data_IF_617953132894
#
_entry.id   IF_617953132894
#
_cell.length_a   1.000
_cell.length_b   1.000
_cell.length_c   1.000
_cell.angle_alpha   90.00
_cell.angle_beta   90.00
_cell.angle_gamma   90.00
#
_symmetry.space_group_name_H-M   'P 1'
#
loop_
_entity.id
_entity.type
_entity.pdbx_description
1 polymer ?
#
# COMPACT_ATOMS: atom_id res chain seq x y z
N UNK A 1 14.63 -5.58 -18.61
CA UNK A 1 14.26 -6.64 -17.55
C UNK A 1 15.77 -5.96 -16.37
N UNK A 2 15.68 -5.47 -15.29
CA UNK A 2 16.32 -5.41 -14.01
C UNK A 2 17.64 -6.39 -14.63
N UNK A 3 18.76 -5.80 -14.13
CA UNK A 3 20.22 -7.21 -14.21
C UNK A 3 20.35 -7.70 -12.89
N UNK A 4 19.61 -7.45 -11.95
CA UNK A 4 19.03 -7.97 -10.57
C UNK A 4 18.24 -9.51 -11.06
N UNK A 5 17.80 -9.29 -11.58
CA UNK A 5 16.81 -10.80 -12.14
C UNK A 5 17.48 -12.25 -12.15
N UNK A 6 18.94 -11.85 -12.71
CA UNK A 6 20.14 -12.87 -13.13
C UNK A 6 20.81 -13.08 -11.64
N UNK A 7 20.51 -12.34 -10.39
CA UNK A 7 21.54 -12.16 -9.60
C UNK A 7 20.44 -12.83 -8.12
N UNK A 8 19.56 -13.09 -8.56
CA UNK A 8 18.39 -13.97 -7.53
C UNK A 8 18.13 -15.28 -7.65
N UNK A 9 18.29 -15.77 -6.79
CA UNK A 9 17.72 -17.53 -6.99
C UNK A 9 16.75 -17.75 -6.15
N UNK A 10 15.58 -18.39 -6.21
CA UNK A 10 14.51 -18.53 -5.31
C UNK A 10 15.24 -20.16 -4.98
N UNK A 11 14.68 -20.32 -3.65
CA UNK A 11 15.04 -22.02 -3.37
C UNK A 11 14.40 -22.28 -2.69
N UNK A 12 13.49 -21.75 -1.82
CA UNK A 12 12.46 -22.58 -1.36
C UNK A 12 11.36 -21.34 -0.85
N UNK A 13 10.28 -21.72 -0.36
CA UNK A 13 9.22 -20.74 0.04
C UNK A 13 8.35 -21.51 0.66
N UNK A 14 8.33 -21.17 2.06
CA UNK A 14 7.54 -21.76 3.50
C UNK A 14 6.41 -21.01 3.92
N UNK A 15 5.06 -21.08 3.32
CA UNK A 15 3.88 -20.41 4.04
C UNK A 15 4.00 -20.74 5.41
N UNK A 16 4.07 -19.43 6.70
CA UNK A 16 4.11 -19.54 7.75
C UNK A 16 2.96 -19.27 8.51
N UNK A 17 1.76 -18.32 7.86
CA UNK A 17 0.52 -18.35 7.98
C UNK A 17 -0.36 -18.15 6.90
N UNK A 18 -1.34 -18.73 6.87
CA UNK A 18 -2.55 -17.89 5.63
C UNK A 18 -3.70 -18.08 6.45
N UNK A 19 -4.02 -16.93 7.18
CA UNK A 19 -4.82 -16.76 7.85
C UNK A 19 -6.13 -15.60 7.46
N UNK A 20 -5.83 -14.60 7.63
CA UNK A 20 -6.24 -13.18 7.37
C UNK A 20 -5.62 -12.53 5.70
N UNK A 21 -4.25 -12.64 5.96
CA UNK A 21 -3.01 -12.24 5.14
C UNK A 21 -2.45 -13.33 5.62
N UNK A 22 -1.49 -13.56 3.46
CA UNK A 22 -0.35 -14.61 3.64
C UNK A 22 1.26 -14.05 4.15
N UNK A 23 1.45 -14.82 5.14
CA UNK A 23 3.20 -14.47 5.78
C UNK A 23 3.91 -15.94 5.02
N UNK A 24 5.39 -15.87 4.04
CA UNK A 24 5.57 -16.69 3.99
C UNK A 24 7.48 -16.44 4.49
N UNK A 25 8.14 -17.34 4.19
CA UNK A 25 9.24 -17.17 4.62
C UNK A 25 9.76 -17.77 2.97
N UNK A 26 10.85 -17.02 2.47
CA UNK A 26 11.47 -16.98 1.46
C UNK A 26 12.91 -17.37 1.83
N UNK A 27 13.55 -18.60 1.29
CA UNK A 27 15.24 -18.84 0.91
C UNK A 27 15.37 -18.87 -0.59
N UNK A 28 16.20 -17.72 -0.69
CA UNK A 28 16.87 -17.66 -1.56
C UNK A 28 18.56 -17.18 -1.48
N UNK A 29 19.14 -17.52 -3.22
CA UNK A 29 20.63 -17.32 -3.17
C UNK A 29 20.67 -15.87 -3.61
N UNK A 30 21.45 -14.62 -2.61
CA UNK A 30 21.45 -13.61 -3.61
C UNK A 30 23.30 -13.34 -4.11
N UNK A 31 23.66 -13.05 -5.83
CA UNK A 31 24.57 -13.05 -5.73
C UNK A 31 25.26 -11.63 -6.04
N UNK A 32 25.96 -11.63 -4.87
CA UNK A 32 26.88 -10.00 -4.36
C UNK A 32 27.26 -9.37 -5.01
N UNK A 33 27.64 -8.06 -5.11
CA UNK A 33 28.49 -7.09 -5.60
C UNK A 33 30.21 -7.73 -5.87
N UNK A 34 30.78 -8.68 -4.83
CA UNK A 34 31.77 -9.50 -4.95
C UNK A 34 31.95 -10.91 -5.55
N UNK A 35 31.24 -11.09 -6.50
CA UNK A 35 31.00 -12.19 -6.83
C UNK A 35 30.60 -13.45 -6.38
N UNK A 36 30.16 -13.51 -5.17
CA UNK A 36 29.71 -14.28 -4.32
C UNK A 36 28.67 -14.75 -4.11
N UNK A 37 27.77 -15.92 -4.02
CA UNK A 37 26.48 -16.30 -3.77
C UNK A 37 26.13 -16.44 -2.24
N UNK A 38 25.78 -15.80 -1.56
CA UNK A 38 25.03 -16.14 -0.54
C UNK A 38 23.70 -16.40 -0.26
N UNK A 39 23.17 -17.76 0.78
CA UNK A 39 22.28 -17.55 0.99
C UNK A 39 21.32 -16.84 1.64
N UNK A 40 20.37 -16.68 2.16
CA UNK A 40 19.48 -15.68 2.67
C UNK A 40 18.11 -15.87 2.84
N UNK A 41 17.18 -15.83 3.82
CA UNK A 41 16.37 -16.00 4.45
C UNK A 41 15.06 -14.55 5.02
N UNK A 42 14.16 -14.20 4.34
CA UNK A 42 13.20 -12.91 4.68
C UNK A 42 11.58 -13.72 5.00
N UNK A 43 11.34 -12.99 5.90
CA UNK A 43 9.41 -12.77 5.73
C UNK A 43 9.07 -12.37 5.08
N UNK A 44 7.96 -12.91 4.22
CA UNK A 44 7.81 -11.62 3.14
C UNK A 44 5.85 -11.79 3.93
N UNK A 45 5.13 -10.72 4.08
CA UNK A 45 3.91 -10.25 4.37
C UNK A 45 3.08 -9.94 3.12
N UNK A 46 1.99 -10.52 2.46
CA UNK A 46 1.56 -10.07 1.72
C UNK A 46 -0.30 -10.00 1.73
N UNK A 47 -0.48 -8.42 1.64
CA UNK A 47 -1.81 -8.13 2.51
C UNK A 47 -2.59 -7.31 1.14
N UNK A 48 -2.24 -7.65 0.03
CA UNK A 48 -2.37 -6.82 -1.44
C UNK A 48 -2.32 -5.51 -1.48
N UNK A 49 -2.23 -4.83 -2.59
CA UNK A 49 -1.67 -3.93 -2.99
C UNK A 49 -2.93 -2.89 -2.55
N UNK A 50 -2.77 -1.45 -2.28
CA UNK A 50 -3.93 -0.54 -2.27
C UNK A 50 -4.04 0.77 -2.87
N UNK A 51 -4.72 1.71 -3.31
CA UNK A 51 -4.89 2.84 -3.04
C UNK A 51 -5.18 4.14 -2.18
N UNK A 52 -4.89 5.41 -2.52
CA UNK A 52 -4.90 5.83 -1.53
C UNK A 52 -5.25 7.44 -2.35
N UNK A 53 -6.43 8.58 -1.94
CA UNK A 53 -6.45 9.61 -2.43
C UNK A 53 -6.36 10.76 -1.67
N UNK A 54 -5.61 11.96 -2.10
CA UNK A 54 -5.95 13.58 -1.41
C UNK A 54 -7.15 14.47 -2.27
N UNK A 55 -8.27 14.77 -1.63
CA UNK A 55 -8.92 15.53 -1.96
C UNK A 55 -8.58 16.87 -1.42
N UNK A 56 -8.69 17.70 -2.50
CA UNK A 56 -8.56 19.23 -2.44
C UNK A 56 -9.31 20.08 -2.73
N UNK A 57 -9.85 21.18 -2.14
CA UNK A 57 -10.63 21.89 -2.39
C UNK A 57 -10.02 23.11 -2.59
N UNK A 58 -9.50 23.34 -4.30
CA UNK A 58 -8.90 25.02 -4.52
C UNK A 58 -9.43 26.24 -3.85
N UNK A 59 -10.62 26.46 -3.43
CA UNK A 59 -11.19 27.98 -3.65
C UNK A 59 -11.00 28.16 -1.82
N UNK A 60 -11.18 27.03 -0.95
CA UNK A 60 -10.90 26.88 0.14
C UNK A 60 -9.59 26.95 0.61
N UNK A 61 -8.82 26.40 0.01
CA UNK A 61 -7.45 26.03 0.24
C UNK A 61 -7.53 24.66 1.66
N UNK A 62 -8.34 24.15 1.07
CA UNK A 62 -9.06 22.52 2.28
C UNK A 62 -8.19 21.42 1.95
N UNK A 63 -8.40 20.47 2.71
CA UNK A 63 -8.11 18.84 2.24
C UNK A 63 -9.33 18.36 3.29
N UNK A 64 -9.71 17.10 2.64
CA UNK A 64 -10.70 16.11 3.22
C UNK A 64 -10.37 15.10 3.44
N UNK A 65 -9.97 14.44 4.81
CA UNK A 65 -9.00 14.11 5.27
C UNK A 65 -10.13 12.66 6.56
N UNK A 66 -10.00 11.74 7.07
CA UNK A 66 -10.57 10.76 7.60
C UNK A 66 -10.09 10.73 8.61
N UNK A 67 -11.02 9.77 9.88
CA UNK A 67 -10.14 10.15 11.15
C UNK A 67 -10.63 8.11 11.37
N UNK A 68 -9.86 7.57 11.66
CA UNK A 68 -10.23 6.02 11.59
C UNK A 68 -9.33 5.35 12.44
N UNK A 69 -9.52 4.19 13.50
CA UNK A 69 -9.55 3.78 14.41
C UNK A 69 -8.47 2.21 13.80
N UNK A 70 -6.83 2.50 14.41
CA UNK A 70 -5.99 0.91 13.63
C UNK A 70 -5.40 0.45 14.87
N UNK A 71 -6.00 -0.81 14.72
CA UNK A 71 -5.32 -1.52 15.43
C UNK A 71 -3.88 -2.10 16.02
N UNK A 72 -3.40 -2.02 14.98
CA UNK A 72 -1.62 -2.25 15.02
C UNK A 72 -0.69 -1.09 15.15
N UNK A 73 -1.85 0.35 14.89
CA UNK A 73 -0.86 1.69 15.71
C UNK A 73 -1.01 1.32 17.07
N UNK A 74 -2.74 1.14 17.84
CA UNK A 74 -3.01 1.10 19.35
C UNK A 74 -1.53 0.31 19.74
N UNK A 75 -1.86 -1.56 19.38
CA UNK A 75 -1.04 -2.42 20.01
C UNK A 75 0.76 -1.38 19.52
N UNK A 76 0.67 -0.80 19.07
CA UNK A 76 2.15 -0.55 19.06
C UNK A 76 2.40 0.58 19.77
N UNK A 77 1.53 1.32 21.30
CA UNK A 77 1.65 2.41 22.09
C UNK A 77 0.93 3.77 22.09
N UNK A 78 0.14 3.63 20.40
CA UNK A 78 -0.36 5.19 19.98
C UNK A 78 -1.84 5.34 20.34
N UNK A 79 -2.14 6.00 20.85
CA UNK A 79 -3.96 5.84 20.90
C UNK A 79 -4.86 5.16 19.96
N UNK A 80 -4.58 4.69 18.58
CA UNK A 80 -4.82 3.79 17.49
C UNK A 80 -5.73 4.92 16.35
N UNK A 81 -6.48 6.33 16.80
CA UNK A 81 -6.69 7.11 15.97
C UNK A 81 -5.89 8.03 14.74
N UNK A 82 -5.51 7.60 13.78
CA UNK A 82 -5.19 8.17 12.65
C UNK A 82 -6.05 8.94 12.33
N UNK A 83 -5.46 10.51 11.55
CA UNK A 83 -5.69 11.37 10.52
C UNK A 83 -5.28 10.14 9.42
N UNK A 84 -6.27 10.37 8.17
CA UNK A 84 -5.76 9.62 6.95
C UNK A 84 -6.18 9.91 5.69
N UNK A 85 -5.67 10.06 4.70
CA UNK A 85 -6.60 10.41 3.20
C UNK A 85 -7.55 8.88 3.09
N UNK A 86 -8.56 9.49 2.29
CA UNK A 86 -9.25 8.13 1.91
C UNK A 86 -8.19 6.87 1.30
N UNK A 87 -8.65 5.90 1.72
CA UNK A 87 -7.82 4.57 1.06
C UNK A 87 -8.32 3.63 1.49
N UNK A 88 -8.48 1.98 0.90
CA UNK A 88 -8.81 0.71 0.20
C UNK A 88 -7.83 0.01 -0.13
N UNK A 89 -7.72 -1.50 0.20
CA UNK A 89 -7.34 -2.49 -0.66
C UNK A 89 -8.02 -2.41 -2.44
N UNK A 90 -7.15 -3.25 -2.83
CA UNK A 90 -7.46 -3.20 -4.21
C UNK A 90 -8.43 -4.35 -4.55
N UNK A 91 -8.27 -5.69 -3.86
CA UNK A 91 -9.04 -6.40 -3.88
C UNK A 91 -9.76 -7.14 -5.19
N UNK A 92 -8.28 -6.59 -6.06
CA UNK A 92 -8.57 -7.28 -8.04
C UNK A 92 -9.70 -6.24 -8.54
N UNK A 93 -10.36 -4.99 -8.17
CA UNK A 93 -10.14 -3.90 -8.71
C UNK A 93 -9.20 -3.11 -9.31
N UNK A 94 -9.57 -2.41 -10.63
CA UNK A 94 -8.71 -1.12 -10.95
C UNK A 94 -8.00 -0.14 -9.66
N UNK A 95 -6.75 0.08 -9.46
CA UNK A 95 -6.54 1.37 -8.28
C UNK A 95 -7.26 2.32 -8.75
N UNK A 96 -7.46 2.88 -9.99
CA UNK A 96 -8.30 4.16 -10.11
C UNK A 96 -9.95 4.03 -9.58
N UNK A 97 -10.60 2.95 -9.82
CA UNK A 97 -12.12 2.50 -9.37
C UNK A 97 -12.01 2.04 -8.10
N UNK A 98 -10.78 1.59 -7.79
CA UNK A 98 -11.10 1.52 -6.34
C UNK A 98 -10.60 2.87 -5.29
N UNK A 99 -10.53 3.65 -5.66
CA UNK A 99 -10.06 4.68 -4.97
C UNK A 99 -11.48 6.32 -5.24
N UNK A 100 -12.12 5.48 -6.04
CA UNK A 100 -13.53 6.39 -6.56
C UNK A 100 -14.63 6.01 -4.89
N UNK A 101 -14.50 4.54 -5.11
CA UNK A 101 -15.63 4.13 -4.52
C UNK A 101 -15.46 4.40 -2.71
N UNK A 102 -13.82 4.14 -2.53
CA UNK A 102 -13.38 4.23 -1.11
C UNK A 102 -13.82 5.93 -0.96
N UNK A 103 -13.49 7.30 -1.93
CA UNK A 103 -13.90 8.40 -1.51
C UNK A 103 -15.08 8.37 -1.14
N UNK A 104 -15.88 8.07 -2.23
CA UNK A 104 -17.93 7.81 -1.55
C UNK A 104 -17.71 7.54 -0.34
N UNK A 105 -17.50 5.93 -0.08
CA UNK A 105 -17.83 5.57 1.21
C UNK A 105 -17.05 6.19 2.45
N UNK A 106 -16.03 6.67 2.62
CA UNK A 106 -14.94 7.34 3.78
C UNK A 106 -15.35 8.80 3.61
N UNK A 107 -15.76 9.31 2.91
CA UNK A 107 -16.04 10.87 2.69
C UNK A 107 -17.21 11.37 2.06
N UNK A 108 -17.97 10.67 1.55
CA UNK A 108 -19.23 11.39 1.15
C UNK A 108 -19.05 11.84 -0.59
N UNK A 109 -17.72 11.73 -0.93
CA UNK A 109 -17.61 12.63 -1.89
C UNK A 109 -17.79 12.05 -3.58
N UNK A 110 -18.30 12.06 -4.05
CA UNK A 110 -18.33 11.25 -5.67
C UNK A 110 -17.73 12.24 -6.69
N UNK A 111 -16.06 11.19 -7.07
CA UNK A 111 -15.62 12.47 -7.92
C UNK A 111 -15.47 11.73 -8.92
N UNK A 112 -15.20 12.32 -10.10
CA UNK A 112 -15.36 12.38 -11.82
C UNK A 112 -14.22 12.71 -12.12
N UNK A 113 -13.02 13.28 -11.84
CA UNK A 113 -11.81 13.33 -12.43
C UNK A 113 -10.65 13.14 -11.58
N UNK A 114 -9.70 11.75 -11.28
CA UNK A 114 -8.76 11.40 -10.52
C UNK A 114 -7.65 11.43 -11.00
N UNK A 115 -6.42 11.64 -10.32
CA UNK A 115 -5.14 11.84 -11.30
C UNK A 115 -3.94 10.81 -9.91
N UNK A 116 -3.68 10.05 -10.64
CA UNK A 116 -2.59 9.06 -10.33
C UNK A 116 -1.22 10.09 -10.01
N UNK A 117 -0.63 10.05 -8.67
CA UNK A 117 0.97 10.90 -8.86
C UNK A 117 1.96 9.80 -9.15
N UNK A 118 1.85 8.93 -7.67
CA UNK A 118 3.18 7.68 -8.02
C UNK A 118 2.29 6.54 -7.02
N UNK A 119 3.61 5.37 -7.57
CA UNK A 119 3.73 4.28 -6.43
C UNK A 119 4.57 4.28 -5.73
N UNK A 120 4.09 3.68 -4.44
CA UNK A 120 5.06 3.69 -3.28
C UNK A 120 4.93 2.38 -2.52
N UNK A 121 6.44 1.83 -2.25
CA UNK A 121 6.54 0.81 -1.38
C UNK A 121 6.76 1.59 -0.04
N UNK A 122 6.11 1.15 1.27
CA UNK A 122 6.26 2.21 2.46
C UNK A 122 6.78 0.99 2.67
N UNK A 123 6.91 -0.04 3.00
CA UNK A 123 7.45 -0.76 4.20
C UNK A 123 8.72 -2.24 3.09
N UNK A 124 9.42 -1.50 2.20
CA UNK A 124 9.57 -2.68 1.91
C UNK A 124 11.10 -3.48 1.81
N UNK A 125 11.05 -3.89 3.26
CA UNK A 125 11.78 -4.70 3.82
C UNK A 125 10.92 -6.00 4.26
N UNK A 126 9.81 -6.03 4.41
CA UNK A 126 9.19 -7.24 4.97
C UNK A 126 7.54 -7.30 3.95
N UNK A 127 7.14 -5.95 3.75
CA UNK A 127 5.72 -5.98 2.92
C UNK A 127 5.92 -5.93 1.69
N UNK A 128 4.98 -6.95 1.31
CA UNK A 128 4.93 -6.85 -0.67
C UNK A 128 3.85 -5.68 -1.37
N UNK A 129 3.46 -4.99 -0.41
CA UNK A 129 2.65 -4.34 -1.01
C UNK A 129 2.71 -2.75 -1.51
N UNK A 130 1.85 -2.34 -2.54
CA UNK A 130 2.02 -1.17 -3.05
C UNK A 130 0.84 -0.33 -2.57
N UNK A 131 1.56 0.82 -2.32
CA UNK A 131 -0.03 2.03 -2.88
C UNK A 131 -0.01 2.70 -3.68
N UNK A 132 -1.06 2.81 -4.27
CA UNK A 132 -1.36 4.11 -5.40
C UNK A 132 -1.92 5.25 -5.36
N UNK A 133 -0.92 6.65 -5.10
CA UNK A 133 -1.34 7.70 -4.71
C UNK A 133 -1.83 8.21 -5.68
N UNK A 134 -3.09 8.89 -5.58
CA UNK A 134 -4.12 9.86 -6.36
C UNK A 134 -4.11 11.50 -5.29
N UNK A 135 -4.86 12.11 -6.37
CA UNK A 135 -5.16 13.28 -6.13
C UNK A 135 -6.50 13.58 -6.61
N UNK A 136 -7.74 14.29 -6.12
CA UNK A 136 -8.72 14.89 -6.59
C UNK A 136 -9.38 16.18 -6.50
N UNK A 137 -9.34 17.36 -7.08
CA UNK A 137 -10.09 18.39 -7.16
C UNK A 137 -11.51 18.66 -6.55
N UNK A 138 -11.97 18.83 -5.48
CA UNK A 138 -13.06 18.69 -5.43
C UNK A 138 -13.74 20.22 -5.04
N UNK A 139 -15.06 20.59 -5.02
CA UNK A 139 -15.74 21.50 -4.83
C UNK A 139 -16.90 21.43 -3.71
N UNK A 140 -17.17 21.93 -2.53
CA UNK A 140 -18.26 21.63 -1.79
C UNK A 140 -19.54 21.51 -2.19
N UNK A 141 -20.14 20.40 -1.75
CA UNK A 141 -21.49 20.45 -1.92
C UNK A 141 -22.24 21.20 -1.63
N UNK A 142 -23.25 21.75 -2.38
CA UNK A 142 -24.10 22.67 -2.26
C UNK A 142 -24.94 22.51 -1.09
#
# INVERSE_FOLDING_TARGET
MSNTAERVNIVDTQVLSHDWYLLKKITFDYHRNNGEWQRQTREVYDRGNGAAILLFNREQRTVVLTRQFRLPVFVNGHDGLLIEVAAGLLEGAAPEQRIRDEAEEETGYRLHDVKKLFESHTSAGSLSYTVNIFVSYIHTAS
#
